data_IF_635342729949
#
_entry.id   IF_635342729949
#
_cell.length_a   1.000
_cell.length_b   1.000
_cell.length_c   1.000
_cell.angle_alpha   90.00
_cell.angle_beta   90.00
_cell.angle_gamma   90.00
#
_symmetry.space_group_name_H-M   'P 1'
#
loop_
_entity.id
_entity.type
_entity.pdbx_description
1 polymer ?
#
# COMPACT_ATOMS: atom_id res chain seq x y z
N UNK A 1 13.74 22.73 31.84
CA UNK A 1 13.60 24.34 31.76
C UNK A 1 12.58 24.54 30.70
N UNK A 2 11.01 25.05 31.22
CA UNK A 2 10.10 24.80 29.85
C UNK A 2 10.40 26.98 29.62
N UNK A 3 10.00 26.71 28.74
CA UNK A 3 10.46 28.26 28.34
C UNK A 3 8.63 27.99 26.83
N UNK A 4 7.80 29.17 27.65
CA UNK A 4 6.54 29.11 26.43
C UNK A 4 6.57 30.66 26.36
N UNK A 5 6.12 30.94 24.73
CA UNK A 5 6.38 32.65 24.69
C UNK A 5 4.39 32.55 23.89
N UNK A 6 4.18 33.14 24.62
CA UNK A 6 2.66 33.47 23.89
C UNK A 6 2.42 34.06 22.68
N UNK A 7 1.71 33.33 22.04
CA UNK A 7 1.35 33.38 20.63
C UNK A 7 0.36 34.48 20.06
N UNK A 8 0.14 35.67 20.05
CA UNK A 8 0.07 36.66 19.42
C UNK A 8 -0.61 36.48 18.13
N UNK A 9 -1.86 35.61 18.03
CA UNK A 9 -2.79 35.11 17.17
C UNK A 9 -2.97 36.10 15.62
N UNK A 10 -2.38 36.89 15.58
CA UNK A 10 -2.46 38.04 14.17
C UNK A 10 -1.42 37.90 12.68
N UNK A 11 -0.25 36.87 13.08
CA UNK A 11 0.42 36.21 12.00
C UNK A 11 0.11 34.55 11.65
N UNK A 12 -0.84 34.25 11.44
CA UNK A 12 -0.86 32.69 10.86
C UNK A 12 -0.36 32.45 9.56
N UNK A 13 -0.72 33.50 8.71
CA UNK A 13 -0.40 33.54 7.67
C UNK A 13 0.84 33.98 6.62
N UNK A 14 2.03 34.07 7.57
CA UNK A 14 3.44 34.74 7.69
C UNK A 14 4.03 33.17 7.99
N UNK A 15 4.15 32.50 8.92
CA UNK A 15 4.03 31.16 9.46
C UNK A 15 3.76 30.13 8.48
N UNK A 16 2.47 30.02 7.94
CA UNK A 16 2.62 28.99 7.00
C UNK A 16 3.18 28.89 5.74
N UNK A 17 3.61 30.04 5.22
CA UNK A 17 4.81 30.27 4.01
C UNK A 17 6.32 29.86 4.41
N UNK A 18 6.25 30.33 5.41
CA UNK A 18 8.04 29.94 5.48
C UNK A 18 8.12 28.56 6.77
N UNK A 19 7.08 28.16 7.06
CA UNK A 19 7.68 26.94 7.45
C UNK A 19 7.30 25.78 7.02
N UNK A 20 7.75 26.23 6.02
CA UNK A 20 7.72 24.49 5.10
C UNK A 20 9.91 24.45 4.84
N UNK A 21 10.02 25.18 5.43
CA UNK A 21 12.18 25.30 5.84
C UNK A 21 12.12 24.13 6.56
N UNK A 22 11.22 23.46 7.02
CA UNK A 22 12.00 22.54 8.28
C UNK A 22 11.92 20.72 7.34
N UNK A 23 11.43 20.79 6.49
CA UNK A 23 11.11 19.46 5.53
C UNK A 23 12.70 18.78 5.70
N UNK A 24 12.90 17.80 6.36
CA UNK A 24 15.01 17.67 6.04
C UNK A 24 14.97 16.87 5.01
N UNK A 25 15.99 17.03 4.49
CA UNK A 25 16.49 16.83 2.95
C UNK A 25 15.71 15.10 3.06
N UNK A 26 15.43 14.68 2.15
CA UNK A 26 14.84 13.12 1.84
C UNK A 26 15.79 12.52 1.86
N UNK A 27 16.06 11.50 2.65
CA UNK A 27 17.17 10.09 2.85
C UNK A 27 16.63 8.61 1.90
N UNK A 28 17.47 8.49 0.72
CA UNK A 28 18.67 9.28 0.27
C UNK A 28 18.47 10.49 -0.51
N UNK A 29 19.20 12.00 -0.30
CA UNK A 29 19.83 12.99 -0.68
C UNK A 29 19.88 12.79 -2.04
N UNK A 30 19.12 12.16 -3.21
CA UNK A 30 20.13 11.97 -4.35
C UNK A 30 18.54 12.64 -5.56
N UNK A 31 18.61 13.57 -6.45
CA UNK A 31 17.90 14.70 -6.92
C UNK A 31 16.74 13.55 -7.68
N UNK A 32 16.85 12.70 -7.93
CA UNK A 32 15.41 11.65 -8.55
C UNK A 32 13.96 11.65 -7.11
N UNK A 33 15.00 11.33 -6.18
CA UNK A 33 14.28 10.68 -4.96
C UNK A 33 13.89 11.91 -4.61
N UNK A 34 14.55 13.13 -4.52
CA UNK A 34 13.88 14.55 -3.81
C UNK A 34 12.72 14.80 -5.11
N UNK A 35 12.92 14.86 -5.91
CA UNK A 35 11.88 14.91 -6.99
C UNK A 35 10.89 14.19 -6.82
N UNK A 36 10.73 12.83 -7.05
CA UNK A 36 9.50 11.97 -6.43
C UNK A 36 8.40 12.47 -5.13
N UNK A 37 9.87 12.87 -4.21
CA UNK A 37 8.84 13.01 -2.84
C UNK A 37 8.04 14.25 -2.46
N UNK A 38 8.92 15.39 -3.57
CA UNK A 38 7.97 16.52 -3.31
C UNK A 38 7.01 16.15 -4.44
N UNK A 39 6.57 15.31 -5.80
CA UNK A 39 5.80 15.25 -6.34
C UNK A 39 4.52 14.86 -5.01
N UNK A 40 5.38 13.29 -4.64
CA UNK A 40 4.08 13.04 -3.40
C UNK A 40 3.48 13.55 -2.22
N UNK A 41 4.66 14.60 -2.03
CA UNK A 41 4.25 15.84 -0.83
C UNK A 41 2.84 16.78 -1.46
N UNK A 42 3.03 17.11 -3.02
CA UNK A 42 2.10 18.09 -3.64
C UNK A 42 0.72 17.37 -4.15
N UNK A 43 1.13 16.02 -4.09
CA UNK A 43 -0.09 15.15 -4.40
C UNK A 43 -0.86 14.34 -2.93
N UNK A 44 -0.37 14.83 -1.94
CA UNK A 44 -1.09 14.87 -0.71
C UNK A 44 -1.62 15.65 -0.46
N UNK A 45 -1.08 17.25 -0.67
CA UNK A 45 -1.50 18.50 -0.46
C UNK A 45 -2.88 19.22 -0.94
N UNK A 46 -2.97 17.85 -1.98
CA UNK A 46 -4.61 18.06 -2.62
C UNK A 46 -5.55 17.50 -2.07
N UNK A 47 -5.34 16.72 -1.18
CA UNK A 47 -6.40 15.74 -0.21
C UNK A 47 -7.07 16.60 0.32
N UNK A 48 -8.49 16.92 0.04
CA UNK A 48 -9.74 18.07 0.96
C UNK A 48 -9.81 17.45 2.16
N UNK A 49 -9.58 16.00 2.68
CA UNK A 49 -9.98 15.71 3.61
C UNK A 49 -8.78 15.69 4.95
N UNK A 50 -8.80 16.32 5.72
CA UNK A 50 -8.11 17.01 7.05
C UNK A 50 -7.50 15.43 7.71
N UNK A 51 -7.49 14.78 7.80
CA UNK A 51 -7.51 13.61 8.41
C UNK A 51 -6.25 12.68 7.33
N UNK A 52 -6.91 12.19 6.30
CA UNK A 52 -6.62 11.66 5.15
C UNK A 52 -5.23 12.36 4.71
N UNK A 53 -5.38 13.88 4.53
CA UNK A 53 -3.95 14.61 4.28
C UNK A 53 -3.30 14.28 5.35
N UNK A 54 -3.67 14.76 6.79
CA UNK A 54 -2.17 14.49 7.79
C UNK A 54 -1.88 12.87 7.65
N UNK A 55 -2.86 11.93 7.49
CA UNK A 55 -1.74 10.22 7.62
C UNK A 55 -1.01 10.04 6.26
N UNK A 56 -1.61 11.43 5.14
CA UNK A 56 -0.72 11.15 3.84
C UNK A 56 0.36 11.59 3.95
N UNK A 57 0.59 13.00 4.84
CA UNK A 57 2.06 13.65 5.44
C UNK A 57 2.43 12.57 5.82
N UNK A 58 2.01 11.99 7.14
CA UNK A 58 3.12 10.92 7.79
C UNK A 58 3.51 10.04 6.89
N UNK A 59 3.04 9.21 6.45
CA UNK A 59 3.24 8.39 5.60
C UNK A 59 4.81 8.47 4.10
N UNK A 60 4.48 9.47 3.79
CA UNK A 60 5.31 10.43 2.33
C UNK A 60 6.79 10.80 3.55
N UNK A 61 6.78 11.31 4.95
CA UNK A 61 8.00 11.53 5.70
C UNK A 61 8.23 10.23 5.79
N UNK A 62 7.72 9.10 6.29
CA UNK A 62 8.28 7.93 6.78
C UNK A 62 8.82 7.31 6.10
N UNK A 63 8.34 7.48 4.54
CA UNK A 63 8.61 6.28 3.58
C UNK A 63 10.48 7.55 2.91
N UNK A 64 9.81 8.75 2.68
CA UNK A 64 11.30 9.75 2.69
C UNK A 64 12.37 9.84 3.29
N UNK A 65 12.24 9.73 4.73
CA UNK A 65 13.22 10.01 5.84
C UNK A 65 13.98 8.83 6.57
N UNK A 66 12.71 7.69 6.20
CA UNK A 66 13.03 6.54 7.28
C UNK A 66 13.34 5.66 6.69
N UNK A 67 12.71 5.02 5.42
CA UNK A 67 12.71 4.16 4.90
C UNK A 67 14.03 4.42 4.32
N UNK A 68 15.12 3.25 3.72
CA UNK A 68 16.63 3.58 3.11
C UNK A 68 14.78 3.07 1.46
N UNK A 69 15.58 4.22 -0.10
CA UNK A 69 15.12 4.08 -1.17
C UNK A 69 16.12 2.46 -1.81
N UNK A 70 15.70 1.82 -1.60
CA UNK A 70 16.02 0.55 -2.26
C UNK A 70 16.52 0.40 -3.74
N UNK A 71 15.55 0.83 -4.62
CA UNK A 71 15.43 1.53 -6.22
C UNK A 71 15.27 3.31 -6.26
N UNK A 72 15.49 3.64 -7.17
CA UNK A 72 14.98 4.82 -7.75
C UNK A 72 13.77 5.23 -7.34
N UNK A 73 12.59 4.05 -7.94
CA UNK A 73 11.53 4.42 -8.20
C UNK A 73 10.56 4.12 -7.00
N UNK A 74 11.00 3.43 -5.87
CA UNK A 74 10.72 2.31 -4.82
C UNK A 74 9.30 1.83 -4.98
N UNK A 75 9.21 1.25 -6.02
CA UNK A 75 8.26 0.55 -6.72
C UNK A 75 8.72 -0.19 -8.26
N UNK A 76 8.14 -1.21 -8.45
CA UNK A 76 8.12 -1.74 -10.02
C UNK A 76 7.08 -2.73 -10.49
N UNK A 77 6.52 -3.02 -11.67
CA UNK A 77 5.58 -4.23 -11.98
C UNK A 77 6.23 -4.68 -12.85
N UNK A 78 6.31 -6.19 -12.40
CA UNK A 78 6.95 -7.70 -13.32
C UNK A 78 5.54 -8.44 -13.64
N UNK A 79 5.74 -9.49 -15.03
CA UNK A 79 5.28 -10.43 -15.03
C UNK A 79 5.53 -11.26 -13.98
N UNK A 80 4.35 -12.17 -13.05
CA UNK A 80 4.03 -12.86 -12.02
C UNK A 80 4.64 -13.93 -12.72
N UNK A 81 5.43 -14.84 -11.91
CA UNK A 81 6.18 -16.59 -12.49
C UNK A 81 5.04 -17.06 -13.10
N UNK A 82 4.87 -17.74 -14.27
CA UNK A 82 3.97 -18.72 -14.87
C UNK A 82 3.54 -19.57 -13.79
N UNK A 83 4.68 -20.29 -13.28
CA UNK A 83 3.77 -21.24 -12.04
C UNK A 83 3.30 -20.91 -10.93
N UNK A 84 3.91 -19.50 -10.45
CA UNK A 84 3.23 -19.00 -9.21
C UNK A 84 1.92 -18.50 -9.72
N UNK A 85 1.63 -18.10 -10.57
CA UNK A 85 0.08 -17.53 -11.22
C UNK A 85 -0.40 -18.84 -11.76
N UNK A 86 -0.10 -19.84 -11.93
CA UNK A 86 -1.22 -21.45 -12.27
C UNK A 86 -1.25 -21.77 -10.77
N UNK A 87 -0.28 -21.68 -9.81
CA UNK A 87 -0.46 -22.32 -8.58
C UNK A 87 -1.78 -21.52 -7.46
N UNK A 88 -1.75 -19.93 -7.98
CA UNK A 88 -2.80 -19.15 -7.07
C UNK A 88 -3.85 -18.88 -7.78
N UNK A 89 -4.15 -19.52 -9.13
CA UNK A 89 -4.92 -19.47 -9.64
C UNK A 89 -6.30 -20.99 -9.70
N UNK A 90 -5.01 -21.96 -9.50
CA UNK A 90 -5.79 -23.26 -9.22
C UNK A 90 -6.49 -23.04 -7.47
N UNK A 91 -5.48 -22.48 -6.68
CA UNK A 91 -6.37 -22.29 -5.05
C UNK A 91 -7.68 -21.21 -5.12
N UNK A 92 -7.43 -20.57 -6.21
CA UNK A 92 -8.60 -19.72 -6.14
C UNK A 92 -9.65 -20.08 -6.55
N UNK A 93 -9.79 -20.92 -8.09
CA UNK A 93 -10.73 -21.75 -8.66
C UNK A 93 -11.04 -22.97 -7.58
N UNK A 94 -10.08 -23.65 -7.17
CA UNK A 94 -10.29 -24.79 -6.18
C UNK A 94 -11.26 -24.06 -4.40
N UNK A 95 -10.64 -23.03 -4.22
CA UNK A 95 -11.33 -22.38 -3.07
C UNK A 95 -13.24 -22.03 -3.53
N UNK A 96 -13.36 -21.07 -4.51
CA UNK A 96 -14.62 -20.95 -4.89
C UNK A 96 -15.38 -22.28 -5.07
N UNK A 97 -15.20 -23.15 -5.74
CA UNK A 97 -15.71 -24.45 -6.13
C UNK A 97 -15.98 -25.22 -4.99
N UNK A 98 -15.67 -25.00 -3.31
CA UNK A 98 -15.83 -26.18 -2.53
C UNK A 98 -16.71 -25.42 -1.64
N UNK A 99 -17.39 -24.44 -1.91
CA UNK A 99 -17.74 -23.22 -0.61
C UNK A 99 -17.09 -23.07 0.87
N UNK A 100 -16.11 -23.01 0.19
CA UNK A 100 -14.68 -22.87 1.70
C UNK A 100 -14.33 -21.50 1.73
N UNK A 101 -14.97 -20.40 0.97
CA UNK A 101 -14.78 -18.99 0.76
C UNK A 101 -15.68 -18.48 2.02
N UNK A 102 -15.16 -17.73 3.13
CA UNK A 102 -15.33 -17.03 4.34
C UNK A 102 -15.36 -16.13 3.69
N UNK A 103 -16.26 -15.23 3.91
CA UNK A 103 -15.96 -13.36 4.63
C UNK A 103 -15.03 -13.28 5.25
N UNK A 104 -13.90 -12.25 4.80
CA UNK A 104 -13.19 -11.99 5.60
C UNK A 104 -13.32 -11.08 6.75
N UNK A 105 -12.67 -11.35 8.31
CA UNK A 105 -13.28 -10.09 9.41
C UNK A 105 -13.65 -8.90 8.61
N UNK A 106 -13.99 -7.87 9.53
CA UNK A 106 -14.10 -6.15 9.03
C UNK A 106 -12.40 -6.07 8.81
N UNK A 107 -12.34 -5.24 7.54
CA UNK A 107 -11.29 -4.96 7.18
C UNK A 107 -11.33 -2.97 6.86
N UNK A 108 -10.85 -2.48 8.10
CA UNK A 108 -11.42 -0.81 8.28
C UNK A 108 -10.58 -0.21 6.27
N UNK A 109 -9.82 -0.69 5.78
CA UNK A 109 -8.62 -0.52 4.56
C UNK A 109 -10.33 -0.55 3.39
N UNK A 110 -10.61 -1.51 3.45
CA UNK A 110 -12.04 -1.83 2.43
C UNK A 110 -13.45 -1.30 2.58
N UNK A 111 -13.31 -0.12 1.85
CA UNK A 111 -14.24 0.55 1.26
C UNK A 111 -15.47 0.10 0.38
N UNK A 112 -16.81 0.25 0.60
CA UNK A 112 -17.73 0.36 0.19
C UNK A 112 -18.09 1.93 -0.75
N UNK A 113 -19.25 1.29 -1.88
CA UNK A 113 -20.01 2.54 -1.86
C UNK A 113 -18.78 3.62 -2.35
N UNK A 114 -17.90 3.26 -3.38
CA UNK A 114 -17.46 4.41 -4.27
C UNK A 114 -16.27 5.12 -2.65
N UNK A 115 -16.35 4.59 -1.48
CA UNK A 115 -14.99 5.16 -0.72
C UNK A 115 -15.51 5.70 0.79
N UNK A 116 -17.42 5.83 0.00
CA UNK A 116 -17.52 6.48 1.74
C UNK A 116 -17.81 5.95 2.66
N UNK A 117 -17.77 4.24 2.49
CA UNK A 117 -18.01 3.49 3.91
C UNK A 117 -16.62 2.16 4.18
N UNK A 118 -16.60 1.80 5.24
CA UNK A 118 -15.97 0.39 4.94
C UNK A 118 -17.19 -1.00 4.65
N UNK A 119 -16.43 -1.79 4.18
CA UNK A 119 -17.48 -3.06 3.29
C UNK A 119 -18.07 -3.73 4.64
N UNK A 120 -19.12 -4.19 4.58
CA UNK A 120 -20.30 -4.82 5.83
C UNK A 120 -20.68 -6.05 5.62
N UNK A 121 -21.22 -6.86 6.61
CA UNK A 121 -22.26 -7.46 5.69
C UNK A 121 -21.44 -8.36 4.94
N UNK A 122 -22.53 -8.66 3.60
CA UNK A 122 -22.27 -9.13 2.58
C UNK A 122 -21.65 -8.56 1.48
N UNK A 123 -21.00 -7.21 1.63
CA UNK A 123 -20.13 -6.74 0.84
C UNK A 123 -18.56 -6.66 1.61
N UNK A 124 -18.25 -7.40 2.37
CA UNK A 124 -17.17 -7.85 2.76
C UNK A 124 -16.88 -8.94 1.70
N UNK A 125 -15.23 -8.34 1.74
CA UNK A 125 -14.40 -9.78 0.82
C UNK A 125 -14.46 -11.11 1.00
N UNK A 126 -14.43 -11.79 0.16
CA UNK A 126 -14.29 -13.42 0.29
C UNK A 126 -12.70 -13.61 0.77
N UNK A 127 -12.20 -14.47 1.43
CA UNK A 127 -10.61 -14.79 1.75
C UNK A 127 -10.53 -16.26 1.41
N UNK A 128 -10.15 -16.96 0.90
CA UNK A 128 -9.12 -18.45 0.23
C UNK A 128 -7.93 -18.23 1.20
N UNK A 129 -8.37 -19.12 2.50
CA UNK A 129 -6.91 -19.33 3.25
C UNK A 129 -6.17 -20.58 2.55
N UNK A 130 -4.87 -20.52 2.21
CA UNK A 130 -3.91 -21.84 1.96
C UNK A 130 -2.48 -21.23 2.37
N UNK A 131 -2.45 -21.80 3.70
CA UNK A 131 -1.18 -21.34 4.05
C UNK A 131 0.16 -22.06 3.70
N UNK A 132 0.04 -23.14 3.24
CA UNK A 132 1.20 -23.99 3.13
C UNK A 132 1.48 -23.07 1.47
N UNK A 133 0.46 -23.05 0.40
CA UNK A 133 0.44 -22.03 -0.93
C UNK A 133 1.33 -20.86 -0.78
N UNK A 134 0.90 -20.14 0.79
CA UNK A 134 1.04 -18.44 0.84
C UNK A 134 2.64 -18.96 1.13
N UNK A 135 3.05 -19.28 1.80
CA UNK A 135 4.67 -19.45 2.46
C UNK A 135 5.40 -20.50 1.04
N UNK A 136 4.62 -21.49 -0.24
CA UNK A 136 5.54 -21.64 -0.98
C UNK A 136 5.56 -20.47 -2.26
N UNK A 137 4.50 -19.54 -2.17
CA UNK A 137 5.33 -18.37 -3.13
C UNK A 137 5.90 -17.37 -2.65
N UNK A 138 5.61 -17.49 -1.62
CA UNK A 138 6.83 -16.41 -0.68
C UNK A 138 8.04 -16.06 -0.66
N UNK A 139 8.69 -18.11 -0.50
CA UNK A 139 9.91 -18.37 -0.80
C UNK A 139 10.24 -17.99 -2.40
N UNK A 140 9.18 -18.32 -3.08
CA UNK A 140 9.63 -18.43 -4.81
C UNK A 140 9.27 -17.07 -5.10
N UNK A 141 9.02 -15.65 -4.38
CA UNK A 141 8.89 -14.67 -5.02
C UNK A 141 10.51 -13.86 -4.68
N UNK A 142 11.48 -14.52 -3.00
CA UNK A 142 12.05 -13.93 -2.05
C UNK A 142 13.42 -13.67 -3.26
N UNK A 143 13.63 -14.36 -4.54
CA UNK A 143 14.84 -13.86 -5.21
C UNK A 143 14.52 -12.76 -5.96
N UNK A 144 13.26 -12.37 -6.58
CA UNK A 144 12.46 -11.49 -7.08
C UNK A 144 12.84 -10.08 -6.21
N UNK A 145 12.47 -10.45 -4.94
CA UNK A 145 12.48 -9.11 -3.95
C UNK A 145 13.79 -8.80 -3.03
N UNK A 146 14.75 -9.70 -3.39
CA UNK A 146 16.55 -9.56 -3.52
C UNK A 146 16.87 -8.77 -4.42
N UNK A 147 16.54 -9.75 -5.80
CA UNK A 147 16.94 -8.99 -6.85
C UNK A 147 16.74 -7.19 -6.79
N UNK A 148 15.35 -6.78 -6.82
CA UNK A 148 14.92 -5.86 -7.24
C UNK A 148 15.31 -4.71 -5.68
N UNK A 149 15.78 -5.42 -5.10
CA UNK A 149 15.98 -4.64 -3.47
C UNK A 149 17.73 -3.95 -3.22
N UNK A 150 18.12 -5.70 -3.93
CA UNK A 150 19.78 -5.18 -3.87
C UNK A 150 20.28 -5.69 -3.02
N UNK A 151 19.57 -6.22 -1.47
CA UNK A 151 20.01 -6.59 -0.17
C UNK A 151 19.03 -8.28 0.22
N UNK A 152 19.59 -8.99 0.67
CA UNK A 152 19.11 -10.18 1.37
C UNK A 152 18.08 -10.25 2.14
N UNK A 153 17.39 -10.47 2.30
CA UNK A 153 15.82 -10.84 3.00
C UNK A 153 15.84 -11.82 3.68
N UNK A 154 14.79 -11.81 4.93
CA UNK A 154 14.20 -12.74 5.73
C UNK A 154 12.42 -12.67 5.35
N UNK A 155 11.73 -14.11 4.59
CA UNK A 155 10.83 -14.35 4.83
C UNK A 155 9.75 -13.75 5.69
N UNK A 156 8.64 -12.91 5.94
CA UNK A 156 7.66 -12.71 6.94
C UNK A 156 6.31 -13.09 6.58
N UNK A 157 5.96 -12.94 6.09
CA UNK A 157 4.47 -13.07 5.92
C UNK A 157 3.90 -13.18 4.60
N UNK A 158 3.10 -13.93 3.57
CA UNK A 158 2.39 -13.88 3.00
C UNK A 158 0.56 -14.23 3.16
N UNK A 159 0.07 -13.43 2.83
CA UNK A 159 -1.67 -13.08 3.24
C UNK A 159 -2.01 -13.74 1.84
N UNK A 160 -3.47 -14.80 2.50
CA UNK A 160 -4.25 -15.79 1.78
C UNK A 160 -4.78 -14.92 0.54
N UNK A 161 -6.06 -15.41 -0.86
CA UNK A 161 -6.19 -14.55 -1.39
C UNK A 161 -7.34 -14.14 -1.09
N UNK A 162 -7.60 -12.82 -1.28
CA UNK A 162 -8.42 -11.88 -1.53
C UNK A 162 -9.58 -11.51 -2.45
N UNK A 163 -11.03 -12.14 -2.49
CA UNK A 163 -11.60 -11.54 -3.91
C UNK A 163 -12.52 -10.29 -3.20
N UNK A 164 -12.34 -9.48 -3.82
CA UNK A 164 -13.29 -7.89 -3.53
C UNK A 164 -14.38 -8.52 -4.41
N UNK A 165 -15.46 -7.86 -4.15
CA UNK A 165 -16.94 -7.41 -4.48
C UNK A 165 -17.02 -6.44 -5.19
N UNK A 166 -17.86 -6.29 -6.48
CA UNK A 166 -18.20 -5.12 -7.43
C UNK A 166 -18.63 -3.94 -5.94
N UNK A 167 -17.59 -2.64 -6.41
CA UNK A 167 -17.90 -1.39 -5.26
C UNK A 167 -16.87 -1.42 -4.59
N UNK A 168 -16.28 -2.37 -4.07
CA UNK A 168 -15.39 -2.33 -3.01
C UNK A 168 -14.00 -1.61 -3.38
N UNK A 169 -13.44 -0.90 -2.93
CA UNK A 169 -12.16 -0.31 -2.96
C UNK A 169 -11.21 -0.14 -1.95
N UNK A 170 -10.18 -0.24 -1.96
CA UNK A 170 -9.07 -0.23 -0.97
C UNK A 170 -7.99 0.99 -0.85
N UNK A 171 -8.43 1.60 0.72
CA UNK A 171 -7.94 2.86 0.62
C UNK A 171 -6.32 2.87 0.84
N UNK A 172 -5.75 3.95 0.26
CA UNK A 172 -4.36 4.11 0.60
C UNK A 172 -4.15 3.65 1.67
N UNK A 173 -3.26 2.87 2.22
CA UNK A 173 -2.04 2.51 3.34
C UNK A 173 -1.28 2.29 3.14
N UNK A 174 -0.02 2.54 4.33
CA UNK A 174 1.45 1.91 4.21
C UNK A 174 1.66 0.56 5.16
N UNK A 175 2.49 -0.33 5.07
CA UNK A 175 2.75 -1.80 5.45
C UNK A 175 3.39 -1.18 6.47
N UNK A 176 3.28 -2.02 7.53
CA UNK A 176 4.16 -1.62 9.18
C UNK A 176 5.50 -1.63 8.57
N UNK A 177 6.40 -0.68 9.01
CA UNK A 177 8.02 -0.30 8.83
C UNK A 177 8.84 -1.62 9.43
N UNK A 178 8.11 -1.72 10.57
CA UNK A 178 8.78 -3.22 11.40
C UNK A 178 9.32 -4.40 10.53
N UNK A 179 8.10 -4.85 9.37
CA UNK A 179 7.92 -6.62 8.77
C UNK A 179 8.05 -6.47 7.70
N UNK A 180 7.40 -5.31 7.01
CA UNK A 180 6.78 -5.17 5.88
C UNK A 180 7.89 -4.55 5.05
N UNK A 181 8.91 -4.27 4.91
CA UNK A 181 9.58 -3.20 4.30
C UNK A 181 9.33 -3.50 2.58
N UNK A 182 9.42 -4.60 2.23
CA UNK A 182 9.26 -4.81 0.76
C UNK A 182 8.07 -6.15 0.70
N UNK A 183 6.92 -5.77 -0.32
CA UNK A 183 5.89 -6.53 -0.18
C UNK A 183 5.50 -6.54 -1.49
N UNK A 184 4.96 -7.21 -2.09
CA UNK A 184 4.18 -7.44 -3.75
C UNK A 184 2.59 -7.77 -3.90
N UNK A 185 1.37 -6.88 -4.15
CA UNK A 185 0.40 -7.25 -4.54
C UNK A 185 0.05 -8.04 -5.83
N UNK A 186 -0.11 -9.62 -6.09
CA UNK A 186 -0.50 -10.55 -6.93
C UNK A 186 -1.89 -10.04 -7.70
N UNK A 187 -2.37 -9.74 -8.70
CA UNK A 187 -3.17 -9.66 -9.38
C UNK A 187 -3.32 -11.68 -9.57
N UNK A 188 -4.67 -12.22 -9.60
CA UNK A 188 -4.35 -13.75 -9.56
C UNK A 188 -5.58 -13.82 -11.25
N UNK A 189 -6.59 -13.07 -11.04
CA UNK A 189 -7.55 -13.33 -11.69
C UNK A 189 -8.81 -12.21 -11.62
N UNK A 190 -9.66 -12.10 -12.66
CA UNK A 190 -10.74 -10.77 -12.46
C UNK A 190 -11.46 -11.40 -13.64
N UNK A 191 -12.99 -11.46 -12.90
CA UNK A 191 -14.09 -11.36 -13.55
C UNK A 191 -14.14 -9.84 -13.95
N UNK A 192 -14.49 -9.53 -15.09
CA UNK A 192 -14.89 -8.36 -15.45
C UNK A 192 -16.45 -8.28 -16.01
N UNK A 193 -16.81 -8.78 -16.00
CA UNK A 193 -18.54 -8.51 -16.25
C UNK A 193 -18.89 -8.23 -17.56
N UNK A 194 -18.01 -8.26 -18.86
CA UNK A 194 -18.30 -7.57 -19.50
C UNK A 194 -17.48 -6.21 -20.01
N UNK A 195 -16.70 -6.10 -18.94
CA UNK A 195 -16.19 -4.35 -19.00
C UNK A 195 -14.62 -4.06 -19.14
N UNK A 196 -14.48 -3.15 -19.47
CA UNK A 196 -13.07 -2.87 -19.97
C UNK A 196 -12.02 -3.06 -18.65
N UNK A 197 -10.87 -3.61 -18.92
CA UNK A 197 -10.10 -3.76 -17.87
C UNK A 197 -9.12 -2.21 -17.35
N UNK A 198 -8.88 -2.54 -15.91
CA UNK A 198 -8.57 -1.61 -15.31
C UNK A 198 -7.41 -1.20 -15.50
N UNK A 199 -7.33 0.01 -15.68
CA UNK A 199 -5.40 0.33 -16.67
C UNK A 199 -4.56 0.49 -15.15
N UNK A 200 -3.84 -0.77 -15.23
CA UNK A 200 -2.48 -0.53 -14.29
C UNK A 200 -1.16 0.19 -15.35
N UNK A 201 -1.50 1.50 -15.03
CA UNK A 201 -0.61 2.47 -15.24
C UNK A 201 0.85 2.43 -14.48
#
# INVERSE_FOLDING_TARGET
SVSAETFDGTDLKGLYRDSLDWYPEWTPSNPEWTRYMDQRAAQVARIKDSQQRFDGYLVTIQQGLIVPAFTKRGWAVIQTPPEVHRMLNESLHAGLAKDKIRKEGRVDQIQCDGGMRTCDGDERPFFVSNPRLNREVLLELQPLHEEWSGVDLVPSIAYGLRVYQKGSSLTMHTDRVDTHVISSILHVDRDYGGNEPWPIV
#
